data_IF_300086081257
#
_entry.id   IF_300086081257
#
_cell.length_a   1.000
_cell.length_b   1.000
_cell.length_c   1.000
_cell.angle_alpha   90.00
_cell.angle_beta   90.00
_cell.angle_gamma   90.00
#
_symmetry.space_group_name_H-M   'P 1'
#
loop_
_entity.id
_entity.type
_entity.pdbx_description
1 polymer ?
#
# COMPACT_ATOMS: atom_id res chain seq x y z
N UNK A 1 -7.39 14.71 -3.98
CA UNK A 1 -6.43 13.22 -3.79
C UNK A 1 -6.84 12.38 -4.27
N UNK A 2 -6.21 11.27 -4.70
CA UNK A 2 -7.07 9.90 -4.69
C UNK A 2 -5.94 9.23 -4.06
N UNK A 3 -7.02 8.54 -3.26
CA UNK A 3 -6.75 7.59 -1.54
C UNK A 3 -6.35 6.48 -2.30
N UNK A 4 -4.71 6.21 -1.96
CA UNK A 4 -4.19 4.71 -2.34
C UNK A 4 -4.09 4.23 -1.14
N UNK A 5 -5.46 4.19 -0.23
CA UNK A 5 -5.66 3.43 0.77
C UNK A 5 -5.46 1.88 1.03
N UNK A 6 -5.59 0.81 -0.68
CA UNK A 6 -5.64 -0.53 -1.00
C UNK A 6 -4.22 -1.17 -1.44
N UNK A 7 -4.14 -2.40 -1.63
CA UNK A 7 -2.96 -3.13 -2.06
C UNK A 7 -3.63 -3.76 -3.38
N UNK A 8 -2.58 -3.76 -4.65
CA UNK A 8 -3.62 -4.50 -5.72
C UNK A 8 -3.05 -6.11 -5.33
N UNK A 9 -3.61 -6.81 -5.00
CA UNK A 9 -3.20 -7.79 -4.90
C UNK A 9 -4.48 -9.24 -5.88
N UNK A 10 -3.95 -9.74 -6.29
CA UNK A 10 -5.13 -10.80 -7.42
C UNK A 10 -5.67 -10.10 -8.43
N UNK A 11 -5.30 -9.19 -8.81
CA UNK A 11 -6.01 -8.59 -9.60
C UNK A 11 -7.07 -7.19 -9.09
N UNK A 12 -6.93 -7.30 -7.86
CA UNK A 12 -7.92 -6.55 -7.39
C UNK A 12 -7.57 -5.44 -6.31
N UNK A 13 -7.87 -4.14 -6.36
CA UNK A 13 -7.57 -3.30 -4.88
C UNK A 13 -8.67 -4.12 -3.78
N UNK A 14 -7.44 -4.22 -2.80
CA UNK A 14 -8.19 -4.41 -1.40
C UNK A 14 -7.27 -3.59 0.24
N UNK A 15 -8.23 -3.66 0.78
CA UNK A 15 -7.45 -3.21 2.33
C UNK A 15 -6.20 -4.17 2.48
N UNK A 16 -5.18 -3.37 3.23
CA UNK A 16 -4.12 -4.39 3.71
C UNK A 16 -4.54 -4.68 4.92
N UNK A 17 -3.87 -5.80 5.39
CA UNK A 17 -3.61 -6.41 6.75
C UNK A 17 -3.62 -5.65 7.80
N UNK A 18 -2.81 -4.32 7.68
CA UNK A 18 -3.01 -3.37 8.75
C UNK A 18 -3.49 -2.05 8.01
N UNK A 19 -3.94 -1.22 9.63
CA UNK A 19 -4.06 0.30 9.29
C UNK A 19 -2.80 1.05 8.97
N UNK A 20 -1.50 0.75 9.62
CA UNK A 20 -0.43 1.05 9.56
C UNK A 20 -0.05 1.94 7.78
N UNK A 21 0.72 3.02 8.07
CA UNK A 21 0.76 3.45 6.43
C UNK A 21 1.90 4.44 6.83
N UNK A 22 2.76 4.68 5.32
CA UNK A 22 4.12 5.20 5.20
C UNK A 22 3.56 6.26 4.63
N UNK A 23 4.43 7.57 4.72
CA UNK A 23 4.12 8.58 4.02
C UNK A 23 4.96 8.73 2.89
N UNK A 24 4.30 9.50 1.89
CA UNK A 24 4.76 9.70 0.98
C UNK A 24 5.17 10.96 1.03
N UNK A 25 7.05 11.62 0.74
CA UNK A 25 7.58 12.46 0.72
C UNK A 25 7.86 12.99 -0.87
N UNK A 26 7.71 14.28 -0.91
CA UNK A 26 7.98 14.84 -2.12
C UNK A 26 9.81 15.24 -2.18
N UNK A 27 10.75 15.02 -2.65
CA UNK A 27 12.32 14.90 -2.51
C UNK A 27 12.25 16.43 -2.53
N UNK A 28 11.53 17.74 -3.53
CA UNK A 28 12.43 18.82 -4.30
C UNK A 28 11.92 19.82 -2.77
N UNK A 29 10.87 19.96 -1.89
CA UNK A 29 10.16 20.57 -1.07
C UNK A 29 10.16 19.68 0.43
N UNK A 30 10.20 18.48 0.71
CA UNK A 30 10.04 17.67 1.84
C UNK A 30 8.53 17.10 2.50
N UNK A 31 7.62 18.12 1.38
CA UNK A 31 6.39 17.92 1.44
C UNK A 31 5.26 16.78 1.43
N UNK A 32 4.81 16.08 2.12
CA UNK A 32 3.70 14.68 1.88
C UNK A 32 2.95 15.19 1.07
N UNK A 33 3.11 14.36 0.04
CA UNK A 33 2.22 14.28 -1.13
C UNK A 33 1.32 13.14 -1.11
N UNK A 34 1.02 12.26 -0.44
CA UNK A 34 0.17 10.55 0.22
C UNK A 34 0.94 9.74 0.78
N UNK A 35 -0.30 9.19 1.30
CA UNK A 35 -0.10 7.80 2.15
C UNK A 35 -0.01 6.49 1.18
N UNK A 36 0.44 5.72 1.63
CA UNK A 36 0.43 4.15 1.22
C UNK A 36 0.39 2.98 2.38
N UNK A 37 -0.25 2.16 2.42
CA UNK A 37 -0.57 0.81 3.28
C UNK A 37 0.88 0.91 3.55
N UNK A 38 1.06 0.56 4.59
CA UNK A 38 2.90 -0.52 5.61
C UNK A 38 2.34 -1.71 5.19
N UNK A 39 2.89 -2.46 4.29
CA UNK A 39 2.40 -3.81 3.74
C UNK A 39 3.05 -4.57 5.00
N UNK A 40 2.36 -5.71 5.14
CA UNK A 40 3.15 -6.85 6.26
C UNK A 40 3.51 -7.89 5.24
N UNK A 41 3.90 -9.55 6.00
CA UNK A 41 4.05 -10.46 5.48
C UNK A 41 2.94 -10.99 5.40
N UNK A 42 1.89 -10.69 6.03
CA UNK A 42 0.72 -11.41 5.18
C UNK A 42 0.09 -10.66 4.11
N UNK A 43 -0.15 -9.62 3.96
CA UNK A 43 -0.07 -9.09 2.55
C UNK A 43 0.75 -9.72 1.34
N UNK A 44 2.08 -10.28 1.68
CA UNK A 44 2.69 -10.65 0.42
C UNK A 44 2.67 -12.18 0.48
N UNK A 45 2.31 -12.94 1.43
CA UNK A 45 1.43 -14.39 1.38
C UNK A 45 0.66 -14.67 0.36
N UNK A 46 -0.46 -13.52 0.49
CA UNK A 46 -2.00 -13.09 -0.09
C UNK A 46 -1.09 -13.15 -1.43
N UNK A 47 -0.54 -11.67 -1.76
CA UNK A 47 -0.08 -11.86 -3.51
C UNK A 47 0.68 -12.81 -3.85
N UNK A 48 1.85 -13.40 -2.80
CA UNK A 48 2.55 -14.78 -4.08
C UNK A 48 1.03 -15.79 -4.01
N UNK A 49 0.09 -16.18 -3.02
CA UNK A 49 -0.67 -17.11 -3.10
C UNK A 49 -1.42 -16.79 -3.98
N UNK A 50 -2.05 -16.23 -4.51
CA UNK A 50 -2.57 -15.05 -6.23
C UNK A 50 -1.85 -15.63 -7.17
N UNK A 51 -0.80 -15.35 -7.12
CA UNK A 51 0.06 -15.42 -8.41
C UNK A 51 0.49 -16.37 -9.00
N UNK A 52 0.17 -17.68 -8.02
CA UNK A 52 0.71 -19.52 -8.92
C UNK A 52 -0.67 -19.66 -9.12
#
# INVERSE_FOLDING_TARGET
>A
MKAHDGMYIGGQWRAAATSETIAVVNPADEQVIGHVPAGTAEDVDAAVRAAR
#
